data_IF_966013911745
#
_entry.id   IF_966013911745
#
_cell.length_a   1.000
_cell.length_b   1.000
_cell.length_c   1.000
_cell.angle_alpha   90.00
_cell.angle_beta   90.00
_cell.angle_gamma   90.00
#
_symmetry.space_group_name_H-M   'P 1'
#
loop_
_entity.id
_entity.type
_entity.pdbx_description
1 polymer ?
#
# COMPACT_ATOMS: atom_id res chain seq x y z
N UNK A 1 10.23 -5.87 55.96
CA UNK A 1 9.88 -4.43 56.03
C UNK A 1 10.66 -4.29 54.41
N UNK A 2 9.74 -4.22 53.31
CA UNK A 2 10.12 -3.48 52.37
C UNK A 2 10.40 -2.02 52.08
N UNK A 3 11.47 -1.99 51.46
CA UNK A 3 11.94 -0.46 51.24
C UNK A 3 12.03 -0.39 49.66
N UNK A 4 11.57 0.69 49.19
CA UNK A 4 11.45 1.11 47.73
C UNK A 4 12.27 2.42 47.77
N UNK A 5 13.87 2.82 47.11
CA UNK A 5 14.31 4.02 46.85
C UNK A 5 14.73 3.80 45.69
N UNK A 6 13.96 4.99 44.69
CA UNK A 6 13.95 5.34 43.63
C UNK A 6 15.33 6.16 43.58
N UNK A 7 16.81 5.63 42.60
CA UNK A 7 17.87 6.49 42.56
C UNK A 7 17.68 6.66 41.26
N UNK A 8 18.41 7.98 41.23
CA UNK A 8 18.71 9.32 40.13
C UNK A 8 19.29 8.62 38.44
N UNK A 9 19.50 7.36 38.70
CA UNK A 9 20.55 6.88 37.92
C UNK A 9 19.47 5.77 36.63
N UNK A 10 18.25 5.50 36.95
CA UNK A 10 17.29 5.14 35.86
C UNK A 10 17.31 3.22 36.81
N UNK A 11 16.96 3.45 38.24
CA UNK A 11 16.82 1.85 38.69
C UNK A 11 16.31 2.38 40.29
N UNK A 12 15.21 1.16 40.02
CA UNK A 12 14.34 0.68 41.32
C UNK A 12 15.37 -0.31 41.87
N UNK A 13 15.59 0.06 42.85
CA UNK A 13 16.10 -0.92 44.18
C UNK A 13 15.10 -0.95 45.12
N UNK A 14 14.78 -2.67 44.91
CA UNK A 14 14.27 -3.21 46.19
C UNK A 14 14.90 -3.76 47.01
N UNK A 15 14.69 -3.63 48.38
CA UNK A 15 15.53 -4.14 49.37
C UNK A 15 14.80 -5.10 50.13
N UNK A 16 14.48 -6.41 49.99
CA UNK A 16 13.92 -7.26 50.54
C UNK A 16 14.86 -7.64 52.12
N UNK A 17 14.32 -7.12 53.39
CA UNK A 17 14.86 -7.79 54.30
C UNK A 17 14.54 -9.54 54.73
N UNK A 18 14.84 -10.35 54.46
CA UNK A 18 14.91 -11.81 55.28
C UNK A 18 15.64 -11.97 56.48
N UNK A 19 14.96 -12.71 57.76
CA UNK A 19 15.84 -12.65 59.28
C UNK A 19 17.19 -13.19 58.64
N UNK A 20 17.84 -13.95 57.68
CA UNK A 20 19.02 -14.06 57.85
C UNK A 20 20.12 -13.70 56.39
N UNK A 21 19.34 -12.83 55.65
CA UNK A 21 20.10 -11.88 54.22
C UNK A 21 19.50 -11.00 53.94
N UNK A 22 20.51 -9.78 53.65
CA UNK A 22 20.19 -8.78 52.65
C UNK A 22 20.12 -9.41 50.96
N UNK A 23 19.19 -9.25 50.72
CA UNK A 23 19.57 -9.41 48.83
C UNK A 23 18.97 -8.06 48.19
N UNK A 24 19.48 -7.80 47.15
CA UNK A 24 19.35 -6.34 46.11
C UNK A 24 18.76 -6.74 45.19
N UNK A 25 18.00 -6.72 44.65
CA UNK A 25 17.17 -6.81 43.28
C UNK A 25 17.46 -5.29 42.90
N UNK A 26 18.01 -4.78 41.32
CA UNK A 26 17.94 -3.93 40.49
C UNK A 26 17.11 -3.84 39.55
N UNK A 27 16.33 -3.50 39.61
CA UNK A 27 15.46 -3.34 38.26
C UNK A 27 15.36 -1.93 37.51
N UNK A 28 15.95 -1.91 36.65
CA UNK A 28 16.39 -1.25 35.71
C UNK A 28 15.13 -0.84 35.19
N UNK A 29 14.55 0.54 34.83
CA UNK A 29 13.65 1.61 34.22
C UNK A 29 14.38 1.72 32.81
N UNK A 30 13.65 1.42 31.93
CA UNK A 30 13.85 1.52 30.38
C UNK A 30 12.92 2.28 29.88
N UNK A 31 13.02 4.05 30.03
CA UNK A 31 12.14 4.81 29.33
C UNK A 31 11.63 4.41 27.48
N UNK A 32 10.36 4.04 27.22
CA UNK A 32 10.36 3.68 26.44
C UNK A 32 9.29 4.52 25.06
N UNK A 33 9.95 4.62 24.28
CA UNK A 33 9.39 6.48 23.57
C UNK A 33 8.42 6.00 22.82
N UNK A 34 8.61 4.49 22.04
CA UNK A 34 7.79 4.17 21.34
C UNK A 34 7.30 2.51 21.42
N UNK A 35 6.15 1.70 21.66
CA UNK A 35 5.94 0.31 21.55
C UNK A 35 4.50 0.37 20.65
N UNK A 36 4.61 -0.49 19.88
CA UNK A 36 2.90 -1.17 19.09
C UNK A 36 3.40 -3.08 19.18
N UNK A 37 2.32 -3.13 19.56
CA UNK A 37 2.32 -4.56 19.68
C UNK A 37 0.70 -4.97 18.72
N UNK A 38 1.18 -5.93 18.05
CA UNK A 38 0.28 -7.03 17.15
C UNK A 38 0.33 -8.34 17.65
N UNK A 39 -1.09 -8.66 17.54
CA UNK A 39 -1.69 -10.03 18.22
C UNK A 39 -0.82 -10.86 16.56
N UNK A 40 -1.75 -10.20 15.13
CA UNK A 40 -1.12 -11.25 13.89
C UNK A 40 -0.14 -10.29 13.21
N UNK A 41 1.11 -11.21 13.17
CA UNK A 41 2.08 -10.77 12.26
C UNK A 41 2.06 -10.48 11.31
N UNK A 42 1.09 -11.13 10.42
CA UNK A 42 0.78 -10.77 9.23
C UNK A 42 0.38 -9.28 8.25
N UNK A 43 -0.42 -8.63 9.50
CA UNK A 43 -0.55 -7.55 8.94
C UNK A 43 0.43 -6.36 8.80
N UNK A 44 1.60 -6.70 9.79
CA UNK A 44 2.76 -5.54 9.64
C UNK A 44 3.71 -6.18 8.05
N UNK A 45 3.64 -7.52 8.17
CA UNK A 45 4.25 -8.21 7.36
C UNK A 45 3.86 -7.68 5.67
N UNK A 46 2.45 -7.99 5.47
CA UNK A 46 1.68 -7.61 4.14
C UNK A 46 1.46 -5.90 3.88
N UNK A 47 2.00 -5.17 4.85
CA UNK A 47 2.07 -3.87 4.89
C UNK A 47 3.38 -3.38 4.43
N UNK A 48 4.31 -3.83 4.96
CA UNK A 48 5.58 -3.67 4.80
C UNK A 48 6.24 -4.69 3.05
N UNK A 49 5.72 -5.40 2.43
CA UNK A 49 6.05 -5.95 1.71
C UNK A 49 5.60 -5.61 0.36
N UNK A 50 3.91 -4.55 0.60
CA UNK A 50 3.18 -3.65 -0.20
C UNK A 50 4.22 -2.79 -0.49
N UNK A 51 5.08 -2.15 -0.10
CA UNK A 51 6.12 -0.97 -0.16
C UNK A 51 7.29 -1.60 -0.96
N UNK A 52 7.47 -2.67 -0.68
CA UNK A 52 8.93 -3.03 -1.57
C UNK A 52 9.40 -3.26 -2.68
N UNK A 53 8.55 -2.77 -3.76
CA UNK A 53 8.14 -2.05 -5.17
C UNK A 53 8.27 -0.90 -5.18
N UNK A 54 8.00 0.16 -4.62
CA UNK A 54 8.11 1.66 -4.47
C UNK A 54 9.29 1.94 -4.28
N UNK A 55 10.09 1.42 -3.26
CA UNK A 55 11.34 2.27 -2.56
C UNK A 55 11.98 0.92 -1.54
N UNK A 56 13.68 1.20 -1.44
CA UNK A 56 14.21 0.35 -0.62
C UNK A 56 14.29 0.58 0.33
N UNK A 57 14.19 1.46 1.00
CA UNK A 57 14.19 2.36 2.53
C UNK A 57 13.34 3.32 2.34
N UNK A 58 12.24 3.55 3.76
CA UNK A 58 11.24 4.29 3.73
C UNK A 58 11.38 4.40 5.27
N UNK A 59 10.13 5.34 6.25
CA UNK A 59 10.07 5.73 6.70
C UNK A 59 8.92 5.37 7.77
N UNK A 60 8.32 4.75 8.48
CA UNK A 60 6.84 4.17 9.05
C UNK A 60 6.95 5.60 10.66
N UNK A 61 5.66 6.30 10.33
CA UNK A 61 5.40 7.04 11.55
C UNK A 61 4.62 6.79 12.49
N UNK A 62 4.82 6.86 13.45
CA UNK A 62 4.06 6.37 14.61
C UNK A 62 3.68 7.86 15.10
N UNK A 63 2.37 7.91 15.71
CA UNK A 63 1.67 8.85 16.33
C UNK A 63 0.73 8.39 17.20
N UNK A 64 0.08 9.31 18.66
CA UNK A 64 -1.11 8.82 19.55
C UNK A 64 -2.31 8.35 18.58
N UNK A 65 -2.15 8.58 17.75
CA UNK A 65 -3.63 8.01 16.70
C UNK A 65 -3.33 6.63 16.06
N UNK A 66 -2.00 6.42 15.82
CA UNK A 66 -1.84 4.99 14.81
C UNK A 66 -0.40 5.05 14.23
N UNK A 67 0.09 4.47 13.63
CA UNK A 67 0.72 4.27 12.48
C UNK A 67 0.46 4.31 11.17
N UNK A 68 1.52 5.60 10.35
CA UNK A 68 1.66 5.45 9.44
C UNK A 68 2.49 5.45 8.55
N UNK A 69 2.23 5.01 7.18
CA UNK A 69 3.16 4.80 5.91
C UNK A 69 3.44 5.12 4.46
N UNK A 70 3.79 6.22 4.05
CA UNK A 70 3.17 6.83 2.47
C UNK A 70 4.72 6.72 1.28
N UNK A 71 4.50 6.14 0.24
CA UNK A 71 5.84 6.36 -0.59
C UNK A 71 5.33 6.75 -1.97
N UNK A 72 5.95 7.31 -2.86
CA UNK A 72 6.29 7.47 -4.17
C UNK A 72 6.84 6.78 -4.68
N UNK A 73 6.88 6.15 -5.68
CA UNK A 73 8.03 5.11 -6.30
C UNK A 73 8.78 6.46 -7.15
N UNK A 74 10.22 6.29 -7.69
CA UNK A 74 10.90 6.54 -8.05
C UNK A 74 10.45 7.28 -9.37
N UNK A 75 9.56 6.73 -10.07
CA UNK A 75 9.40 7.32 -11.62
C UNK A 75 7.90 7.50 -11.53
N UNK A 76 7.68 7.85 -10.46
CA UNK A 76 5.82 8.89 -9.59
C UNK A 76 4.84 8.06 -10.56
N UNK A 77 5.30 6.84 -10.87
CA UNK A 77 4.17 6.12 -11.60
C UNK A 77 3.00 5.41 -10.64
N UNK A 78 3.22 5.48 -9.28
CA UNK A 78 2.81 4.44 -8.26
C UNK A 78 2.68 5.62 -6.64
N UNK A 79 1.91 5.36 -6.10
CA UNK A 79 1.59 6.20 -4.86
C UNK A 79 0.77 4.70 -3.37
N UNK A 80 1.46 4.62 -2.89
CA UNK A 80 0.92 3.79 -1.43
C UNK A 80 0.76 4.48 -0.37
N UNK A 81 -0.28 4.22 0.28
CA UNK A 81 -0.86 4.71 1.95
C UNK A 81 -1.41 3.61 2.30
N UNK A 82 -0.54 4.12 3.63
CA UNK A 82 -1.37 2.89 4.25
C UNK A 82 -1.01 3.43 5.83
N UNK A 83 -2.27 3.59 6.59
CA UNK A 83 -2.40 3.47 7.77
C UNK A 83 -3.15 2.51 8.70
N UNK A 84 -2.61 2.50 10.07
CA UNK A 84 -2.68 1.72 10.76
C UNK A 84 -3.19 1.97 12.13
N UNK A 85 -4.33 1.95 12.53
CA UNK A 85 -4.75 2.75 13.89
C UNK A 85 -4.53 1.91 14.94
N UNK A 86 -4.43 2.86 16.01
CA UNK A 86 -3.94 2.13 17.43
C UNK A 86 -5.13 1.01 17.88
N UNK A 87 -6.25 1.02 17.72
CA UNK A 87 -7.51 0.02 17.49
C UNK A 87 -7.01 -1.19 17.15
N UNK A 88 -5.97 -1.16 16.08
CA UNK A 88 -4.78 -2.18 15.65
C UNK A 88 -3.70 -3.17 16.69
N UNK A 89 -4.10 -2.37 17.44
CA UNK A 89 -2.34 -2.89 18.55
C UNK A 89 -3.07 -2.97 19.62
N UNK A 90 -3.15 -4.25 20.02
CA UNK A 90 -3.30 -4.44 21.58
C UNK A 90 -2.75 -3.99 22.78
N UNK A 91 -1.29 -3.12 22.14
CA UNK A 91 -0.73 -2.50 23.47
C UNK A 91 -0.01 -1.66 22.30
N UNK A 92 -0.18 0.36 22.83
CA UNK A 92 0.46 1.03 21.90
C UNK A 92 0.80 1.71 22.39
N UNK A 93 1.82 2.47 22.50
CA UNK A 93 1.84 3.54 23.27
C UNK A 93 2.90 4.69 22.70
N UNK A 94 2.77 5.58 22.32
CA UNK A 94 3.13 6.81 21.59
C UNK A 94 3.06 7.74 21.62
N UNK A 95 3.94 8.90 23.04
CA UNK A 95 3.11 9.96 23.77
C UNK A 95 3.45 11.10 22.62
N UNK A 96 4.51 10.89 21.65
CA UNK A 96 4.87 12.17 20.86
C UNK A 96 4.81 11.16 19.34
N UNK A 97 4.72 12.48 18.76
CA UNK A 97 5.82 11.67 17.28
C UNK A 97 7.11 11.03 17.04
N UNK A 98 6.50 9.58 16.95
CA UNK A 98 8.26 8.83 16.15
C UNK A 98 8.29 8.75 15.38
N UNK A 99 9.59 8.16 14.31
CA UNK A 99 10.03 8.35 13.44
C UNK A 99 11.00 6.50 13.12
N UNK A 100 10.67 6.34 12.33
CA UNK A 100 11.49 4.57 12.21
C UNK A 100 11.71 4.56 10.97
N UNK A 101 13.43 4.94 10.72
CA UNK A 101 13.32 4.54 8.86
C UNK A 101 13.70 3.15 8.94
N UNK A 102 13.11 2.31 7.98
CA UNK A 102 13.82 1.05 7.76
C UNK A 102 14.10 0.95 6.69
N UNK A 103 14.80 -0.52 6.73
CA UNK A 103 15.23 -1.21 4.93
C UNK A 103 14.00 -2.05 4.89
N UNK A 104 13.39 -1.91 3.92
CA UNK A 104 12.20 -2.84 3.40
C UNK A 104 12.78 -4.36 3.34
N UNK A 105 13.95 -4.20 3.00
CA UNK A 105 14.24 -6.35 2.79
C UNK A 105 14.32 -6.53 3.80
N UNK A 106 15.25 -6.07 4.99
CA UNK A 106 15.73 -6.64 5.93
C UNK A 106 14.71 -6.65 7.38
N UNK A 107 13.58 -5.85 6.88
CA UNK A 107 12.38 -5.85 7.57
C UNK A 107 11.53 -7.15 7.15
N UNK A 108 11.41 -7.44 6.00
CA UNK A 108 10.76 -8.22 5.52
C UNK A 108 11.40 -9.59 5.58
N UNK A 109 12.54 -9.40 5.77
CA UNK A 109 13.62 -11.03 5.89
C UNK A 109 13.39 -11.67 7.72
N UNK A 110 12.89 -10.53 8.65
CA UNK A 110 12.86 -11.06 9.91
C UNK A 110 11.23 -11.25 9.98
N UNK A 111 10.61 -10.52 9.45
CA UNK A 111 9.18 -10.44 9.64
C UNK A 111 8.49 -11.88 9.38
N UNK A 112 9.39 -12.58 8.11
CA UNK A 112 8.91 -13.60 7.30
C UNK A 112 9.37 -15.50 8.36
N UNK A 113 9.80 -14.98 9.08
CA UNK A 113 10.51 -15.71 10.44
C UNK A 113 9.37 -15.81 11.57
N UNK A 114 8.34 -15.25 11.31
CA UNK A 114 7.12 -14.79 12.62
C UNK A 114 6.37 -16.12 11.56
N UNK A 115 5.45 -16.91 12.86
CA UNK A 115 3.91 -17.83 12.25
C UNK A 115 3.00 -16.42 12.56
N UNK A 116 1.41 -16.80 12.12
CA UNK A 116 0.50 -16.01 11.97
C UNK A 116 0.51 -15.35 13.40
N UNK A 117 0.37 -16.41 14.02
CA UNK A 117 -0.06 -16.58 15.68
C UNK A 117 0.62 -15.69 16.46
N UNK A 118 2.00 -15.54 16.20
CA UNK A 118 3.25 -14.76 16.80
C UNK A 118 2.96 -13.37 16.89
N UNK A 119 2.84 -13.09 18.22
CA UNK A 119 2.55 -11.66 18.25
C UNK A 119 3.80 -10.77 18.00
N UNK A 120 3.39 -9.51 17.18
CA UNK A 120 5.00 -9.09 16.65
C UNK A 120 5.00 -7.49 18.20
N UNK A 121 5.67 -7.57 18.57
CA UNK A 121 6.15 -5.94 19.07
C UNK A 121 7.19 -5.16 18.58
N UNK A 122 7.16 -4.16 18.19
CA UNK A 122 7.79 -2.92 18.34
C UNK A 122 7.99 -2.10 18.86
N UNK A 123 9.36 -1.77 19.75
CA UNK A 123 9.76 -0.90 20.48
C UNK A 123 11.25 -0.08 20.61
N UNK A 124 11.17 1.16 20.71
CA UNK A 124 12.07 1.77 21.10
C UNK A 124 12.03 2.39 22.24
N UNK A 125 14.04 2.21 22.99
CA UNK A 125 14.05 2.87 23.75
C UNK A 125 15.07 4.08 23.69
N UNK A 126 15.11 5.20 24.99
CA UNK A 126 15.65 6.21 24.85
C UNK A 126 17.16 5.84 24.66
N UNK A 127 17.59 5.19 25.51
CA UNK A 127 19.27 4.37 25.60
C UNK A 127 19.81 3.76 24.05
N UNK A 128 19.18 3.73 23.45
CA UNK A 128 19.71 2.70 22.26
C UNK A 128 18.99 3.94 21.24
N UNK A 129 19.12 5.48 20.92
CA UNK A 129 18.28 6.10 19.98
C UNK A 129 18.15 5.80 18.71
N UNK A 130 19.09 5.30 17.95
CA UNK A 130 19.71 4.05 16.70
C UNK A 130 18.84 2.90 16.56
N UNK A 131 18.10 2.43 17.42
CA UNK A 131 18.01 1.24 17.58
C UNK A 131 16.24 0.68 17.70
N UNK A 132 15.70 0.06 16.69
CA UNK A 132 14.64 -0.67 16.72
C UNK A 132 14.34 -2.24 17.05
N UNK A 133 14.02 -2.28 18.29
CA UNK A 133 13.31 -3.88 18.54
C UNK A 133 12.28 -4.14 17.83
N UNK A 134 13.10 -5.47 17.18
CA UNK A 134 11.18 -6.43 16.94
C UNK A 134 11.36 -7.63 17.62
N UNK A 135 10.60 -7.96 17.75
CA UNK A 135 10.26 -8.88 19.48
C UNK A 135 8.90 -10.13 18.51
N UNK A 136 9.33 -11.34 18.73
CA UNK A 136 8.54 -12.43 18.41
C UNK A 136 8.51 -12.58 19.29
N UNK A 137 6.98 -13.00 19.67
CA UNK A 137 6.45 -14.18 21.11
C UNK A 137 5.59 -14.98 20.43
N UNK A 138 5.85 -16.39 20.61
CA UNK A 138 5.09 -17.58 20.43
C UNK A 138 4.94 -18.20 21.96
N UNK A 139 4.27 -19.23 21.94
CA UNK A 139 4.15 -20.13 23.38
C UNK A 139 5.20 -20.21 23.54
N UNK A 140 6.30 -21.43 22.57
CA UNK A 140 7.61 -21.88 23.27
C UNK A 140 8.46 -20.98 22.95
N UNK A 141 9.03 -19.60 22.11
CA UNK A 141 9.78 -19.18 22.25
C UNK A 141 9.59 -17.29 22.38
N UNK A 142 10.71 -16.76 22.82
CA UNK A 142 10.67 -15.49 22.43
C UNK A 142 12.21 -15.10 21.96
N UNK A 143 11.82 -14.24 20.32
CA UNK A 143 13.02 -13.71 19.60
C UNK A 143 13.16 -12.41 19.98
N UNK A 144 13.86 -11.53 19.63
CA UNK A 144 14.89 -10.13 19.61
C UNK A 144 15.39 -9.91 18.60
N UNK A 145 14.98 -9.06 18.03
CA UNK A 145 15.73 -8.81 16.69
C UNK A 145 16.32 -7.03 17.22
N UNK A 146 17.32 -6.45 17.06
CA UNK A 146 17.69 -5.43 16.93
C UNK A 146 18.49 -4.85 15.83
N UNK A 147 17.60 -4.02 15.00
CA UNK A 147 18.13 -3.40 13.87
C UNK A 147 18.71 -1.80 14.52
N UNK A 148 19.55 -1.76 13.55
CA UNK A 148 19.99 -0.19 13.26
C UNK A 148 19.14 0.49 12.85
N UNK A 149 18.07 1.45 12.91
CA UNK A 149 17.62 2.25 12.29
C UNK A 149 18.50 3.66 11.84
N UNK A 150 18.26 3.70 10.39
CA UNK A 150 18.91 4.76 9.66
C UNK A 150 18.52 5.96 10.51
N UNK A 151 19.40 7.06 10.87
CA UNK A 151 18.68 8.22 11.22
C UNK A 151 18.85 9.09 10.47
N UNK A 152 17.70 9.92 10.96
CA UNK A 152 17.02 11.11 10.03
C UNK A 152 17.34 11.86 9.49
N UNK A 153 19.12 11.54 8.95
CA UNK A 153 19.49 12.71 8.47
C UNK A 153 19.57 12.63 7.10
N UNK A 154 19.04 11.29 6.45
CA UNK A 154 19.29 10.91 4.80
C UNK A 154 17.50 10.60 4.49
N UNK A 155 16.55 10.89 5.12
CA UNK A 155 14.91 10.16 4.89
C UNK A 155 14.09 11.46 5.12
N UNK A 156 13.46 11.99 4.81
CA UNK A 156 12.52 12.81 5.12
C UNK A 156 11.94 13.28 6.55
N UNK A 157 10.94 14.34 7.05
CA UNK A 157 10.52 14.03 8.13
C UNK A 157 9.14 14.25 8.07
N UNK A 158 8.58 14.49 9.40
CA UNK A 158 7.05 14.39 9.57
C UNK A 158 6.22 15.53 8.63
N UNK A 159 6.74 16.38 8.34
CA UNK A 159 6.57 17.40 7.22
C UNK A 159 6.37 17.07 5.58
N UNK A 160 7.12 16.03 5.50
CA UNK A 160 7.33 15.60 4.18
C UNK A 160 6.69 14.15 3.82
N UNK A 161 6.17 13.52 4.91
CA UNK A 161 5.02 12.75 5.10
C UNK A 161 3.79 13.22 5.26
N UNK A 162 3.25 14.02 6.33
CA UNK A 162 1.97 15.01 5.81
C UNK A 162 1.87 15.29 4.40
N UNK A 163 3.10 16.40 3.18
CA UNK A 163 2.92 16.49 1.79
C UNK A 163 2.62 15.33 1.36
N UNK A 164 3.35 14.22 1.72
CA UNK A 164 2.67 12.66 0.64
C UNK A 164 0.89 12.49 0.84
N UNK A 165 0.44 13.10 1.89
CA UNK A 165 -0.84 13.03 2.02
C UNK A 165 -1.52 13.79 1.81
N UNK A 166 -1.07 14.65 1.16
CA UNK A 166 -2.19 16.24 0.91
C UNK A 166 -1.88 15.73 -0.86
N UNK A 167 -0.80 15.14 -1.48
CA UNK A 167 -0.56 15.28 -2.83
C UNK A 167 -1.82 13.78 -2.75
N UNK A 168 -2.11 12.64 -2.18
CA UNK A 168 -2.94 12.02 -2.33
C UNK A 168 -4.45 12.27 -2.21
N UNK A 169 -4.69 13.04 -0.91
CA UNK A 169 -5.85 13.63 -1.34
C UNK A 169 -6.02 14.74 -2.37
N UNK A 170 -5.25 15.35 -2.99
CA UNK A 170 -5.25 16.13 -4.42
C UNK A 170 -5.59 15.32 -5.68
N UNK A 171 -5.07 14.03 -5.48
CA UNK A 171 -5.34 13.12 -6.36
C UNK A 171 -6.83 12.70 -6.61
N UNK A 172 -6.92 11.84 -5.58
CA UNK A 172 -7.97 11.49 -4.93
C UNK A 172 -9.54 12.39 -5.55
N UNK A 173 -9.23 13.70 -5.16
CA UNK A 173 -10.28 14.97 -5.66
C UNK A 173 -9.91 15.23 -6.82
N UNK A 174 -9.09 15.48 -7.69
CA UNK A 174 -8.73 15.30 -9.02
C UNK A 174 -9.67 14.18 -10.03
N UNK A 175 -9.61 12.77 -9.22
CA UNK A 175 -10.03 11.89 -10.20
C UNK A 175 -11.35 11.19 -9.92
N UNK A 176 -11.92 11.73 -8.70
CA UNK A 176 -13.29 11.34 -8.17
C UNK A 176 -14.04 11.11 -9.35
N UNK A 177 -14.72 12.48 -10.08
CA UNK A 177 -15.66 12.50 -10.73
C UNK A 177 -15.30 11.38 -12.31
N UNK A 178 -14.03 11.40 -12.37
CA UNK A 178 -13.04 10.50 -13.86
C UNK A 178 -13.75 9.00 -13.46
N UNK A 179 -13.52 8.40 -12.38
CA UNK A 179 -13.85 7.24 -11.86
C UNK A 179 -15.19 6.57 -12.23
N UNK A 180 -15.60 6.00 -13.59
CA UNK A 180 -16.63 5.28 -14.22
C UNK A 180 -17.03 4.16 -13.78
N UNK A 181 -15.56 3.50 -12.87
CA UNK A 181 -16.53 1.82 -12.19
C UNK A 181 -15.54 1.86 -10.88
N UNK A 182 -16.53 1.45 -9.70
CA UNK A 182 -16.08 1.07 -8.68
C UNK A 182 -16.47 -0.51 -8.50
N UNK A 183 -15.40 -1.23 -8.45
CA UNK A 183 -15.60 -2.91 -7.94
C UNK A 183 -15.12 -3.41 -6.73
N UNK A 184 -15.78 -3.53 -6.52
CA UNK A 184 -14.98 -4.30 -4.93
C UNK A 184 -15.39 -6.13 -4.96
N UNK A 185 -14.43 -6.69 -4.46
CA UNK A 185 -13.90 -8.07 -4.97
C UNK A 185 -13.11 -8.89 -4.06
N UNK A 186 -12.79 -10.22 -3.84
CA UNK A 186 -11.86 -10.79 -2.95
C UNK A 186 -10.31 -10.48 -3.91
N UNK A 187 -9.98 -10.21 -2.78
CA UNK A 187 -8.44 -10.10 -3.28
C UNK A 187 -7.49 -11.37 -3.80
N UNK A 188 -7.70 -12.67 -3.37
CA UNK A 188 -6.95 -13.30 -3.63
C UNK A 188 -8.02 -14.34 -5.17
N UNK A 189 -9.52 -13.39 -5.67
CA UNK A 189 -9.24 -13.57 -7.31
C UNK A 189 -8.57 -12.36 -8.05
N UNK A 190 -8.25 -11.46 -7.12
CA UNK A 190 -7.31 -10.15 -7.78
C UNK A 190 -5.90 -11.11 -8.28
N UNK A 191 -5.13 -11.83 -6.90
CA UNK A 191 -3.70 -12.19 -6.94
C UNK A 191 -3.53 -13.40 -7.50
N UNK A 192 -4.64 -13.87 -8.23
CA UNK A 192 -4.60 -15.35 -9.36
C UNK A 192 -4.77 -14.72 -10.35
N UNK A 193 -5.51 -13.75 -10.91
CA UNK A 193 -5.34 -12.53 -12.24
C UNK A 193 -4.66 -12.03 -12.35
N UNK A 194 -3.37 -11.35 -11.79
CA UNK A 194 -2.36 -10.98 -11.72
C UNK A 194 -1.00 -11.95 -12.24
N UNK A 195 -1.13 -13.13 -10.89
CA UNK A 195 0.00 -14.27 -11.60
C UNK A 195 -0.31 -15.04 -13.06
N UNK A 196 -1.75 -15.06 -13.69
CA UNK A 196 -2.15 -15.22 -14.38
C UNK A 196 -1.96 -14.86 -15.70
N UNK A 197 -2.08 -13.08 -15.92
CA UNK A 197 -1.45 -12.17 -16.64
C UNK A 197 -0.09 -12.20 -16.41
N UNK A 198 1.03 -12.30 -15.32
CA UNK A 198 2.52 -12.12 -15.48
C UNK A 198 2.73 -13.12 -15.63
N UNK A 199 2.61 -14.34 -16.46
CA UNK A 199 3.11 -15.00 -17.57
C UNK A 199 2.98 -15.26 -18.72
N UNK A 200 2.17 -14.22 -19.06
CA UNK A 200 2.28 -13.73 -20.79
C UNK A 200 2.50 -12.42 -20.79
N UNK A 201 2.46 -11.60 -20.19
CA UNK A 201 3.06 -9.70 -20.54
C UNK A 201 3.19 -9.31 -18.46
N UNK A 202 4.10 -7.96 -19.61
CA UNK A 202 4.67 -7.12 -18.45
C UNK A 202 3.29 -6.57 -18.28
N UNK A 203 2.53 -6.18 -18.55
CA UNK A 203 1.19 -4.89 -18.84
C UNK A 203 -0.04 -5.84 -18.49
N UNK A 204 -1.07 -5.18 -17.92
CA UNK A 204 -2.05 -5.58 -17.98
C UNK A 204 -3.73 -5.02 -18.69
N UNK A 205 -4.05 -4.58 -19.36
CA UNK A 205 -5.19 -3.91 -19.47
C UNK A 205 -6.93 -4.37 -18.69
N UNK A 206 -6.99 -3.06 -18.44
CA UNK A 206 -8.36 -3.50 -17.31
C UNK A 206 -9.33 -2.70 -17.99
N UNK A 207 -10.78 -3.15 -18.57
CA UNK A 207 -11.98 -2.58 -19.36
C UNK A 207 -12.90 -3.14 -18.73
N UNK A 208 -13.73 -1.94 -18.24
CA UNK A 208 -15.20 -2.18 -17.36
C UNK A 208 -16.35 -1.80 -19.13
N UNK A 209 -17.27 -2.21 -18.79
CA UNK A 209 -18.24 -2.32 -20.54
C UNK A 209 -19.73 -2.31 -19.19
N UNK A 210 -19.93 -1.41 -19.22
CA UNK A 210 -21.30 -0.91 -18.71
C UNK A 210 -22.27 -1.57 -19.34
N UNK A 211 -23.02 -1.82 -20.58
CA UNK A 211 -23.60 -2.31 -21.39
C UNK A 211 -23.55 -4.04 -21.44
N UNK A 212 -22.45 -4.39 -21.02
CA UNK A 212 -22.34 -5.99 -20.87
C UNK A 212 -22.15 -6.42 -19.11
N UNK A 213 -22.13 -5.54 -18.48
CA UNK A 213 -21.61 -5.71 -17.31
C UNK A 213 -21.00 -6.71 -16.66
N UNK A 214 -19.42 -6.39 -17.14
CA UNK A 214 -18.42 -7.13 -17.01
C UNK A 214 -17.24 -6.53 -17.10
N UNK A 215 -16.26 -6.97 -16.27
CA UNK A 215 -14.77 -6.39 -15.91
C UNK A 215 -13.87 -7.55 -16.27
N UNK A 216 -12.92 -6.64 -17.37
CA UNK A 216 -12.29 -7.76 -18.16
C UNK A 216 -10.71 -7.37 -17.87
N UNK A 217 -10.03 -8.50 -17.66
CA UNK A 217 -8.60 -8.27 -17.50
C UNK A 217 -7.98 -9.15 -18.52
N UNK A 218 -7.03 -8.34 -19.29
CA UNK A 218 -6.38 -8.91 -20.96
C UNK A 218 -4.97 -8.58 -20.30
N UNK A 219 -3.98 -9.58 -20.91
CA UNK A 219 -2.63 -9.21 -20.94
C UNK A 219 -2.18 -10.46 -22.02
N UNK A 220 -1.01 -9.54 -23.10
CA UNK A 220 -0.98 -10.23 -24.32
C UNK A 220 0.34 -9.50 -24.60
N UNK A 221 1.17 -10.45 -25.17
CA UNK A 221 2.54 -10.48 -25.88
C UNK A 221 2.58 -10.73 -27.06
N UNK A 222 3.72 -10.97 -27.52
CA UNK A 222 3.65 -11.53 -28.71
C UNK A 222 3.73 -13.64 -28.57
N UNK A 223 4.27 -14.21 -27.38
CA UNK A 223 4.19 -14.95 -27.26
C UNK A 223 2.49 -15.97 -26.57
N UNK A 224 1.69 -15.20 -26.54
CA UNK A 224 -0.07 -15.53 -26.59
C UNK A 224 -0.90 -14.19 -25.74
N UNK A 225 -2.08 -14.66 -25.63
CA UNK A 225 -2.92 -13.79 -24.65
C UNK A 225 -3.73 -14.40 -23.77
N UNK A 226 -3.99 -13.72 -22.36
CA UNK A 226 -5.03 -14.40 -21.46
C UNK A 226 -5.86 -12.80 -21.29
N UNK A 227 -7.43 -13.75 -21.16
CA UNK A 227 -8.49 -12.87 -21.06
C UNK A 227 -9.29 -13.55 -19.70
N UNK A 228 -9.27 -12.45 -18.59
CA UNK A 228 -10.14 -12.86 -17.43
C UNK A 228 -11.12 -11.82 -17.77
N UNK A 229 -12.56 -12.66 -17.51
CA UNK A 229 -13.41 -12.17 -17.74
C UNK A 229 -15.01 -12.35 -16.33
N UNK A 230 -14.98 -11.27 -15.84
CA UNK A 230 -16.03 -11.75 -15.01
C UNK A 230 -17.29 -10.78 -14.77
N UNK A 231 -18.37 -11.38 -14.83
CA UNK A 231 -19.69 -11.07 -14.86
C UNK A 231 -19.92 -10.44 -12.97
N UNK A 232 -19.90 -8.66 -13.08
CA UNK A 232 -20.03 -8.38 -11.93
C UNK A 232 -21.38 -8.77 -11.28
N UNK A 233 -22.37 -9.47 -11.77
CA UNK A 233 -24.11 -9.47 -10.84
C UNK A 233 -23.67 -10.86 -10.08
N UNK A 234 -22.60 -11.51 -10.49
CA UNK A 234 -22.46 -12.69 -9.94
C UNK A 234 -20.81 -13.01 -9.74
N UNK A 235 -19.97 -12.74 -10.17
CA UNK A 235 -18.26 -12.49 -9.56
C UNK A 235 -17.92 -11.67 -8.71
N UNK A 236 -18.34 -10.45 -8.32
CA UNK A 236 -18.36 -9.33 -7.26
C UNK A 236 -18.80 -9.16 -5.96
N UNK A 237 -18.43 -8.53 -4.94
CA UNK A 237 -19.06 -8.35 -3.70
C UNK A 237 -19.95 -7.64 -4.19
N UNK A 238 -19.55 -6.20 -4.56
CA UNK A 238 -20.63 -5.42 -5.14
C UNK A 238 -19.80 -4.21 -6.14
N UNK A 239 -20.47 -3.37 -6.77
CA UNK A 239 -20.36 -2.89 -7.96
C UNK A 239 -21.13 -1.12 -8.42
N UNK A 240 -20.50 -0.34 -8.75
CA UNK A 240 -21.14 0.46 -9.31
C UNK A 240 -20.42 1.08 -10.66
N UNK A 241 -21.11 0.90 -11.51
CA UNK A 241 -20.78 1.49 -12.92
C UNK A 241 -21.47 2.49 -13.79
N UNK A 242 -20.89 4.21 -13.87
CA UNK A 242 -21.95 4.69 -14.54
C UNK A 242 -21.46 5.16 -15.69
N UNK A 243 -19.70 4.34 -16.03
CA UNK A 243 -19.74 4.20 -17.82
C UNK A 243 -18.24 3.39 -17.88
N UNK A 244 -17.69 3.29 -18.95
CA UNK A 244 -16.96 2.23 -19.61
C UNK A 244 -15.45 2.95 -18.98
N UNK A 245 -14.98 2.08 -18.75
CA UNK A 245 -13.47 2.50 -18.85
C UNK A 245 -12.38 1.73 -18.76
N UNK A 246 -11.13 1.92 -19.07
CA UNK A 246 -9.98 1.19 -19.63
C UNK A 246 -8.70 1.78 -18.94
N UNK A 247 -7.90 1.24 -18.75
CA UNK A 247 -6.44 1.13 -19.13
C UNK A 247 -5.49 0.25 -18.77
N UNK A 248 -4.04 0.72 -19.41
CA UNK A 248 -3.69 -0.40 -19.54
C UNK A 248 -2.60 -0.18 -18.17
N UNK A 249 -1.59 -1.20 -17.35
CA UNK A 249 -1.28 -1.21 -16.36
C UNK A 249 0.45 -1.87 -16.23
N UNK A 250 1.35 -1.41 -15.61
CA UNK A 250 2.48 -2.45 -15.17
C UNK A 250 2.18 -3.60 -14.08
N UNK A 251 2.43 -4.34 -14.57
CA UNK A 251 1.69 -5.97 -13.43
C UNK A 251 2.60 -5.93 -12.55
N UNK A 252 3.83 -5.94 -12.81
CA UNK A 252 4.64 -6.00 -11.37
C UNK A 252 4.34 -4.98 -9.97
N UNK A 253 3.89 -4.04 -10.64
CA UNK A 253 3.22 -2.91 -9.45
C UNK A 253 1.77 -3.29 -8.96
N UNK A 254 0.77 -4.24 -9.99
CA UNK A 254 -0.12 -4.41 -9.47
C UNK A 254 -0.05 -6.09 -8.40
N UNK A 255 0.62 -6.52 -8.83
CA UNK A 255 1.22 -7.76 -8.16
C UNK A 255 2.02 -7.92 -6.95
N UNK A 256 2.61 -6.57 -6.66
CA UNK A 256 3.35 -6.55 -5.42
C UNK A 256 2.25 -5.91 -4.23
N UNK A 257 1.52 -5.15 -4.50
CA UNK A 257 0.43 -4.31 -4.07
C UNK A 257 -0.69 -5.85 -3.44
N UNK A 258 -0.90 -6.38 -4.16
CA UNK A 258 -1.79 -7.70 -3.89
C UNK A 258 -1.26 -8.02 -2.91
N UNK A 259 -0.18 -8.53 -2.62
CA UNK A 259 0.11 -9.54 -1.54
C UNK A 259 -0.43 -8.79 -0.10
N UNK A 260 -0.85 -7.51 0.12
CA UNK A 260 -1.69 -7.09 1.31
C UNK A 260 -2.73 -7.61 1.31
N UNK A 261 -3.58 -8.74 0.58
CA UNK A 261 -4.85 -9.16 0.40
C UNK A 261 -5.20 -10.32 2.05
N UNK A 262 -3.98 -10.83 2.36
CA UNK A 262 -4.14 -11.63 3.15
C UNK A 262 -4.23 -10.98 4.48
N UNK A 263 -4.53 -9.65 4.28
CA UNK A 263 -4.98 -8.73 5.63
C UNK A 263 -5.73 -7.25 5.66
N UNK A 264 -6.35 -7.81 4.66
CA UNK A 264 -7.52 -6.78 3.95
C UNK A 264 -8.76 -7.81 4.07
N UNK A 265 -10.28 -7.04 4.49
CA UNK A 265 -11.20 -7.96 3.37
C UNK A 265 -10.91 -8.11 2.52
N UNK A 266 -11.29 -7.21 1.20
CA UNK A 266 -12.05 -6.97 0.26
C UNK A 266 -11.04 -5.81 -0.46
N UNK A 267 -11.03 -5.97 -1.92
CA UNK A 267 -10.44 -4.97 -2.57
C UNK A 267 -11.11 -4.07 -3.26
N UNK A 268 -11.19 -2.39 -3.08
CA UNK A 268 -12.29 -2.02 -3.87
C UNK A 268 -11.04 -1.39 -5.07
N UNK A 269 -11.43 -1.62 -6.65
CA UNK A 269 -10.98 -1.39 -7.56
C UNK A 269 -11.82 0.04 -8.60
N UNK A 270 -11.18 1.33 -8.26
CA UNK A 270 -11.65 2.09 -9.13
C UNK A 270 -11.34 2.39 -9.94
N UNK A 271 -11.70 2.64 -11.10
CA UNK A 271 -11.47 3.20 -12.62
C UNK A 271 -11.66 3.91 -13.73
N UNK A 272 -11.22 3.96 -14.32
CA UNK A 272 -11.74 5.43 -15.85
C UNK A 272 -10.95 5.33 -16.58
N UNK A 273 -11.13 6.32 -17.55
CA UNK A 273 -10.45 6.06 -18.87
C UNK A 273 -9.27 6.29 -19.19
N UNK A 274 -7.63 5.80 -19.34
CA UNK A 274 -6.35 6.97 -19.10
C UNK A 274 -6.08 7.58 -17.89
N UNK A 275 -6.65 7.08 -16.63
CA UNK A 275 -6.21 7.75 -15.47
C UNK A 275 -5.98 6.52 -14.37
N UNK A 276 -4.90 7.08 -13.21
CA UNK A 276 -4.91 6.14 -12.27
C UNK A 276 -5.46 4.88 -11.86
N UNK A 277 -5.63 3.73 -12.02
CA UNK A 277 -6.55 3.08 -10.86
C UNK A 277 -6.27 3.02 -9.64
N UNK A 278 -7.18 2.95 -8.79
CA UNK A 278 -7.25 3.07 -7.32
C UNK A 278 -7.24 1.67 -6.95
N UNK A 279 -6.81 1.16 -6.11
CA UNK A 279 -7.23 0.06 -5.17
C UNK A 279 -6.82 0.58 -3.39
N UNK A 280 -7.98 0.17 -3.18
CA UNK A 280 -8.51 0.36 -1.54
C UNK A 280 -9.09 -0.49 -0.69
N UNK A 281 -7.90 -0.81 0.36
CA UNK A 281 -8.84 -2.15 1.63
C UNK A 281 -8.61 -2.07 2.75
N UNK A 282 -9.39 -2.29 3.66
CA UNK A 282 -9.26 -2.01 4.81
C UNK A 282 -8.74 -3.29 5.48
N UNK A 283 -7.75 -2.91 6.96
CA UNK A 283 -6.85 -3.75 7.33
C UNK A 283 -7.89 -4.04 8.43
N UNK A 284 -7.66 -5.71 8.74
CA UNK A 284 -9.05 -6.26 9.72
C UNK A 284 -8.05 -6.08 11.19
N UNK A 285 -9.10 -5.64 11.67
CA UNK A 285 -8.92 -6.35 13.45
C UNK A 285 -8.99 -7.40 13.52
N UNK A 286 -8.46 -8.42 14.60
CA UNK A 286 -8.91 -10.00 15.33
C UNK A 286 -10.44 -9.70 15.51
N UNK A 287 -11.29 -8.08 15.94
CA UNK A 287 -13.05 -8.64 15.72
C UNK A 287 -13.50 -8.71 14.26
N UNK A 288 -12.74 -7.90 13.31
CA UNK A 288 -12.90 -8.03 11.71
C UNK A 288 -14.04 -7.10 11.34
N UNK A 289 -14.10 -5.97 12.14
CA UNK A 289 -15.15 -4.91 12.00
C UNK A 289 -14.23 -3.71 11.54
N UNK A 290 -13.28 -3.99 10.31
CA UNK A 290 -12.76 -2.69 9.27
C UNK A 290 -12.49 -1.75 9.89
N UNK A 291 -11.96 -1.87 11.44
CA UNK A 291 -12.04 -0.09 12.17
C UNK A 291 -9.91 -0.59 12.34
N UNK A 292 -9.75 -1.05 11.62
CA UNK A 292 -8.02 -1.94 11.89
C UNK A 292 -6.93 -0.69 11.08
N UNK A 293 -7.38 -0.02 9.82
CA UNK A 293 -6.63 1.04 9.09
C UNK A 293 -7.28 0.53 7.91
N UNK A 294 -6.29 1.57 6.89
CA UNK A 294 -6.49 1.45 5.26
C UNK A 294 -5.37 1.46 4.63
N UNK A 295 -5.63 0.78 3.28
CA UNK A 295 -4.14 0.59 2.24
C UNK A 295 -4.67 1.31 1.26
N UNK A 296 -4.43 2.28 0.63
CA UNK A 296 -5.02 3.30 -0.61
C UNK A 296 -3.28 2.89 -1.46
N UNK A 297 -3.81 2.85 -2.56
CA UNK A 297 -2.68 2.34 -3.89
C UNK A 297 -3.04 3.07 -4.92
N UNK A 298 -3.02 4.15 -5.70
CA UNK A 298 -2.98 4.52 -7.40
C UNK A 298 -1.60 4.44 -7.88
N UNK A 299 -2.07 4.04 -9.03
CA UNK A 299 -1.03 3.71 -10.33
C UNK A 299 -1.52 4.37 -11.85
N UNK A 300 -0.51 4.98 -12.11
CA UNK A 300 -0.64 5.64 -13.56
C UNK A 300 -0.78 4.71 -14.51
N UNK A 301 -1.75 4.47 -15.30
CA UNK A 301 -1.58 3.94 -16.54
C UNK A 301 -0.77 4.14 -17.74
N UNK A 302 -0.01 3.43 -18.29
CA UNK A 302 1.02 3.50 -19.33
C UNK A 302 0.40 4.05 -20.71
N UNK A 303 0.97 4.88 -21.19
CA UNK A 303 0.53 5.67 -22.33
C UNK A 303 1.50 4.37 -23.10
N UNK A 304 0.36 3.51 -24.13
CA UNK A 304 0.86 2.62 -25.56
C UNK A 304 1.27 4.02 -26.47
N UNK A 305 2.59 4.13 -27.04
CA UNK A 305 3.26 5.37 -27.99
C UNK A 305 2.20 4.85 -29.27
N UNK A 306 1.48 3.49 -29.20
CA UNK A 306 0.68 3.12 -30.64
C UNK A 306 -0.75 4.11 -31.17
N UNK A 307 -0.83 5.15 -30.03
CA UNK A 307 -1.89 6.25 -30.04
C UNK A 307 -1.61 6.84 -30.79
N UNK A 308 -0.45 7.26 -32.08
CA UNK A 308 0.24 8.71 -32.65
C UNK A 308 0.33 8.02 -34.55
N UNK A 309 -0.70 6.95 -34.76
CA UNK A 309 -1.07 6.25 -35.84
C UNK A 309 -2.18 6.68 -36.62
N UNK A 310 -2.56 7.84 -36.17
CA UNK A 310 -3.99 8.19 -36.89
C UNK A 310 -3.73 9.92 -37.37
N UNK A 311 -2.67 9.67 -38.09
CA UNK A 311 -2.72 10.70 -38.87
C UNK A 311 -3.31 10.51 -40.13
N UNK A 312 -4.66 10.74 -40.38
CA UNK A 312 -5.09 10.69 -40.99
C UNK A 312 -4.42 11.04 -42.75
N UNK A 313 -3.78 10.70 -43.51
CA UNK A 313 -3.53 10.57 -44.58
C UNK A 313 -4.04 11.36 -45.44
N UNK A 314 -5.02 12.18 -45.48
CA UNK A 314 -5.80 13.17 -46.50
C UNK A 314 -4.59 13.61 -47.56
N UNK A 315 -4.23 12.83 -48.15
CA UNK A 315 -3.55 13.13 -49.56
C UNK A 315 -4.69 13.86 -50.71
N UNK A 316 -4.83 15.71 -50.59
CA UNK A 316 -5.28 16.23 -51.36
C UNK A 316 -5.54 16.06 -52.54
N UNK A 317 -6.14 14.72 -53.08
CA UNK A 317 -6.45 14.21 -54.00
C UNK A 317 -7.00 15.02 -55.23
N UNK A 318 -5.93 15.33 -56.54
CA UNK A 318 -6.46 15.71 -57.37
C UNK A 318 -7.67 16.51 -58.08
N UNK A 319 -8.71 17.52 -57.57
CA UNK A 319 -9.76 18.12 -57.89
C UNK A 319 -9.29 18.43 -59.51
N UNK A 320 -9.29 18.02 -60.60
CA UNK A 320 -9.17 17.62 -61.99
C UNK A 320 -10.64 18.70 -62.45
N UNK A 321 -9.99 19.98 -62.33
CA UNK A 321 -10.61 21.68 -63.37
C UNK A 321 -10.42 21.13 -64.44
N UNK A 322 -11.07 20.12 -65.25
CA UNK A 322 -11.46 19.86 -66.80
C UNK A 322 -13.53 19.99 -66.89
N UNK A 323 -14.04 21.11 -66.62
CA UNK A 323 -15.13 21.22 -67.48
C UNK A 323 -14.82 22.68 -67.53
N UNK A 324 -14.37 22.59 -68.85
CA UNK A 324 -14.55 23.93 -70.29
C UNK A 324 -15.88 23.16 -70.53
N UNK A 325 -16.90 23.66 -69.93
CA UNK A 325 -18.21 23.78 -71.23
C UNK A 325 -19.18 24.84 -71.28
N UNK A 326 -18.64 25.89 -73.00
CA UNK A 326 -18.99 26.37 -73.36
C UNK A 326 -20.73 26.37 -72.80
N UNK A 327 -21.31 27.73 -72.91
CA UNK A 327 -22.75 28.07 -73.18
C UNK A 327 -22.47 29.39 -73.77
N UNK A 328 -22.66 29.28 -74.91
CA UNK A 328 -23.34 30.59 -75.55
C UNK A 328 -24.99 30.87 -75.32
N UNK A 329 -25.14 32.31 -75.21
CA UNK A 329 -25.81 33.29 -75.64
C UNK A 329 -27.34 32.38 -75.44
N UNK A 330 -28.23 33.66 -74.53
CA UNK A 330 -29.38 34.53 -74.80
C UNK A 330 -30.77 34.38 -74.27
N UNK A 331 -30.89 35.62 -73.93
CA UNK A 331 -32.35 36.18 -73.52
C UNK A 331 -31.85 36.83 -72.19
N UNK A 332 -32.30 38.55 -71.74
CA UNK A 332 -33.19 39.37 -72.51
C UNK A 332 -32.43 40.69 -72.02
#
# INVERSE_FOLDING_TARGET
MLYCEVNRNDYIIFRIHSHDSTRYNQIRLVEMEFKATLSNSRILRGVIEAFSYLQEETNLFATPAGMKMSDIDDSRVAMLYAELQKELFVDYSCPEEFKIGVNIADMIKILRRAKSSDKIILEHQSENPNDILIRMISDKSKRTFRLKSKTVSDMGGMEEEEKKEDILQQLEETFRDKFTASITMDGTMLDEIMKDAMIVSDTIRVHVLQAENVINFVASDETGEVEVEIDLDGGVLDYNVTGDSEGTYALNFLDNIIKIQSVIDNINISIGSNIPIKLEGNILTESGDGTGGKVVYLLAPRVDDDDDDFEEDFEPGDFDNTFDEEFEEDFN
#
